data_IF_394817253260
#
_entry.id   IF_394817253260
#
_cell.length_a   1.000
_cell.length_b   1.000
_cell.length_c   1.000
_cell.angle_alpha   90.00
_cell.angle_beta   90.00
_cell.angle_gamma   90.00
#
_symmetry.space_group_name_H-M   'P 1'
#
loop_
_entity.id
_entity.type
_entity.pdbx_description
1 polymer ?
#
# COMPACT_ATOMS: atom_id res chain seq x y z
N UNK A 1 -1.07 -4.37 -9.14
CA UNK A 1 -1.33 -3.35 -8.10
C UNK A 1 -0.69 -4.28 -6.66
N UNK A 2 0.23 -3.53 -6.02
CA UNK A 2 0.50 -3.88 -4.13
C UNK A 2 -0.63 -3.75 -3.82
N UNK A 3 -0.96 -4.44 -2.33
CA UNK A 3 -1.45 -4.24 -1.21
C UNK A 3 -0.94 -4.84 0.05
N UNK A 4 0.32 -3.98 0.75
CA UNK A 4 0.26 -4.52 2.12
C UNK A 4 -0.19 -3.79 3.19
N UNK A 5 -0.91 -4.33 3.92
CA UNK A 5 -2.19 -4.10 4.57
C UNK A 5 -1.45 -4.88 5.85
N UNK A 6 -2.53 -4.21 7.28
CA UNK A 6 -2.47 -4.86 8.28
C UNK A 6 -3.59 -6.12 9.14
N UNK A 7 -3.08 -7.44 9.60
CA UNK A 7 -4.45 -8.15 9.75
C UNK A 7 -5.54 -7.39 10.17
N UNK A 8 -5.28 -6.47 11.05
CA UNK A 8 -6.39 -6.05 11.90
C UNK A 8 -7.34 -5.07 10.31
N UNK A 9 -6.33 -4.74 9.74
CA UNK A 9 -7.45 -3.37 8.91
C UNK A 9 -8.33 -4.37 8.02
N UNK A 10 -8.76 -5.97 7.70
CA UNK A 10 -9.66 -6.66 6.95
C UNK A 10 -11.08 -6.36 7.63
N UNK A 11 -10.90 -6.72 8.78
CA UNK A 11 -12.24 -6.21 10.04
C UNK A 11 -12.38 -4.98 9.96
N UNK A 12 -11.66 -3.99 9.95
CA UNK A 12 -12.07 -2.76 10.72
C UNK A 12 -13.22 -2.00 9.71
N UNK A 13 -14.11 -1.78 10.44
CA UNK A 13 -15.16 -1.21 9.42
C UNK A 13 -15.04 -0.16 8.13
N UNK A 14 -13.92 0.90 8.50
CA UNK A 14 -13.90 1.87 7.41
C UNK A 14 -12.56 1.26 6.89
N UNK A 15 -11.60 0.83 7.44
CA UNK A 15 -10.60 0.05 6.36
C UNK A 15 -10.46 -0.96 5.58
N UNK A 16 -11.63 -1.97 6.03
CA UNK A 16 -11.80 -2.84 5.01
C UNK A 16 -12.86 -2.65 3.74
N UNK A 17 -13.31 -1.42 3.72
CA UNK A 17 -14.31 -1.06 2.86
C UNK A 17 -13.07 -0.10 2.12
N UNK A 18 -12.30 0.22 2.44
CA UNK A 18 -11.04 0.78 1.72
C UNK A 18 -10.54 -0.22 0.74
N UNK A 19 -10.35 -1.46 1.38
CA UNK A 19 -9.18 -2.40 1.06
C UNK A 19 -10.33 -3.14 0.00
N UNK A 20 -11.67 -2.99 -0.22
CA UNK A 20 -12.99 -3.78 -0.61
C UNK A 20 -13.31 -3.14 -2.07
N UNK A 21 -13.45 -1.26 -2.09
CA UNK A 21 -13.70 -0.61 -2.61
C UNK A 21 -12.48 -0.33 -3.94
N UNK A 22 -10.77 -0.32 -3.25
CA UNK A 22 -10.05 -0.77 -4.08
C UNK A 22 -9.79 -1.78 -4.71
N UNK A 23 -9.63 -2.91 -3.83
CA UNK A 23 -9.82 -4.23 -4.63
C UNK A 23 -10.51 -4.33 -6.39
N UNK A 24 -11.97 -3.90 -5.84
CA UNK A 24 -12.97 -4.27 -6.95
C UNK A 24 -12.84 -2.98 -7.90
N UNK A 25 -12.46 -1.68 -7.90
CA UNK A 25 -12.18 -0.86 -8.61
C UNK A 25 -10.80 -1.43 -9.83
N UNK A 26 -9.91 -1.67 -9.52
CA UNK A 26 -8.59 -1.65 -10.03
C UNK A 26 -8.83 -3.28 -10.38
N UNK A 27 -9.65 -4.10 -10.12
CA UNK A 27 -10.29 -5.58 -10.80
C UNK A 27 -10.79 -4.95 -11.98
N UNK A 28 -11.90 -3.78 -12.02
CA UNK A 28 -12.93 -3.88 -12.88
C UNK A 28 -11.99 -3.30 -14.07
N UNK A 29 -10.55 -2.71 -13.67
CA UNK A 29 -10.02 -2.64 -15.23
C UNK A 29 -8.82 -3.19 -15.46
N UNK A 30 -9.31 -4.77 -14.90
CA UNK A 30 -8.10 -5.63 -15.28
C UNK A 30 -6.85 -5.32 -14.76
N UNK A 31 -6.49 -4.62 -13.31
CA UNK A 31 -5.14 -4.48 -12.60
C UNK A 31 -5.32 -5.31 -11.86
N UNK A 32 -4.35 -6.85 -11.62
CA UNK A 32 -4.63 -8.04 -10.96
C UNK A 32 -3.49 -7.31 -9.49
N UNK A 33 -4.29 -7.98 -8.66
CA UNK A 33 -4.44 -7.23 -7.13
C UNK A 33 -2.97 -8.21 -6.57
N UNK A 34 -2.04 -7.95 -5.69
CA UNK A 34 -1.21 -9.32 -5.38
C UNK A 34 -1.04 -8.24 -3.85
N UNK A 35 -0.96 -9.41 -2.79
CA UNK A 35 -1.53 -8.92 -1.12
C UNK A 35 -0.41 -9.72 -0.53
N UNK A 36 0.01 -8.96 0.85
CA UNK A 36 0.52 -9.25 2.06
C UNK A 36 0.33 -8.99 3.12
N UNK A 37 0.56 -9.15 4.22
CA UNK A 37 -0.11 -9.23 5.37
C UNK A 37 0.73 -8.75 6.38
N UNK A 38 1.53 -7.45 6.95
CA UNK A 38 1.99 -6.81 8.09
C UNK A 38 1.10 -7.29 9.55
N UNK A 39 1.29 -7.72 10.76
CA UNK A 39 1.06 -7.83 11.77
C UNK A 39 0.26 -6.53 12.40
N UNK A 40 0.50 -5.35 12.08
CA UNK A 40 0.25 -3.84 12.84
C UNK A 40 1.01 -2.61 11.35
N UNK A 41 0.78 -1.91 11.69
CA UNK A 41 1.23 -0.56 10.64
C UNK A 41 2.56 0.06 10.99
N UNK A 42 3.34 -0.77 11.91
CA UNK A 42 5.02 -1.32 12.33
C UNK A 42 5.59 -0.74 10.88
N UNK A 43 6.22 0.45 11.01
CA UNK A 43 7.64 0.56 9.98
C UNK A 43 8.29 -0.95 9.41
N UNK A 44 8.79 -1.30 10.22
CA UNK A 44 9.64 -3.10 9.86
C UNK A 44 8.70 -3.65 9.28
N UNK A 45 7.31 -4.14 10.15
CA UNK A 45 6.33 -4.92 9.41
C UNK A 45 5.88 -4.57 7.80
N UNK A 46 5.68 -3.30 7.71
CA UNK A 46 5.61 -2.92 6.09
C UNK A 46 6.43 -3.25 4.94
N UNK A 47 7.54 -3.09 5.27
CA UNK A 47 8.77 -3.13 5.18
C UNK A 47 8.99 -4.60 4.60
N UNK A 48 8.73 -5.26 6.08
CA UNK A 48 9.02 -6.99 5.51
C UNK A 48 8.00 -7.41 4.67
N UNK A 49 6.22 -6.81 4.51
CA UNK A 49 5.62 -7.41 3.88
C UNK A 49 5.69 -6.86 2.31
N UNK A 50 6.19 -5.42 1.92
CA UNK A 50 6.36 -4.52 0.76
C UNK A 50 7.67 -5.63 0.23
N UNK A 51 8.74 -6.04 0.82
CA UNK A 51 10.01 -6.70 0.28
C UNK A 51 9.26 -8.07 -0.30
N UNK A 52 8.63 -8.47 0.99
CA UNK A 52 8.33 -10.03 -0.05
C UNK A 52 7.21 -9.82 -1.28
N UNK A 53 6.85 -8.61 -1.51
CA UNK A 53 5.80 -8.29 -2.58
C UNK A 53 7.01 -8.21 -3.87
N UNK A 54 7.54 -7.07 -3.32
CA UNK A 54 8.41 -6.68 -4.65
C UNK A 54 9.71 -8.19 -5.19
N UNK A 55 10.23 -9.07 -3.91
CA UNK A 55 11.05 -10.09 -4.04
C UNK A 55 9.80 -11.02 -5.19
N UNK A 56 8.39 -11.29 -4.93
CA UNK A 56 7.17 -12.12 -5.73
C UNK A 56 7.27 -11.82 -6.87
N UNK A 57 7.06 -10.54 -6.71
CA UNK A 57 6.11 -9.84 -7.98
C UNK A 57 6.85 -8.16 -8.56
N UNK A 58 8.17 -8.68 -9.00
CA UNK A 58 9.47 -7.48 -9.55
C UNK A 58 9.02 -6.48 -10.57
N UNK A 59 7.38 -6.83 -10.83
CA UNK A 59 6.66 -6.63 -12.12
C UNK A 59 5.61 -4.99 -11.62
N UNK A 60 5.72 -5.32 -10.41
CA UNK A 60 4.54 -4.23 -9.46
C UNK A 60 4.43 -3.15 -9.73
N UNK A 61 3.53 -2.10 -10.60
CA UNK A 61 2.97 -1.06 -11.14
C UNK A 61 2.53 0.36 -10.35
N UNK A 62 2.66 -0.41 -8.50
CA UNK A 62 1.75 0.23 -7.55
C UNK A 62 1.68 -0.12 -6.55
N UNK A 63 1.39 0.63 -5.37
CA UNK A 63 1.00 0.31 -4.14
C UNK A 63 -0.25 0.88 -3.41
N UNK A 64 -0.87 0.00 -2.90
CA UNK A 64 -2.00 0.83 -2.44
C UNK A 64 -2.03 0.40 -1.10
N UNK A 65 -2.57 1.41 -0.09
CA UNK A 65 -2.80 1.52 1.59
C UNK A 65 -3.89 1.92 2.00
N UNK A 66 -4.38 1.44 2.88
CA UNK A 66 -5.18 2.22 3.77
C UNK A 66 -5.18 3.08 4.27
N UNK A 67 -4.00 3.36 4.53
CA UNK A 67 -3.52 4.88 5.69
C UNK A 67 -2.43 5.33 4.89
N UNK A 68 -2.47 6.88 5.00
CA UNK A 68 -1.16 7.79 4.46
C UNK A 68 0.25 7.54 5.40
N UNK A 69 -0.14 6.52 6.29
CA UNK A 69 0.82 6.42 7.67
C UNK A 69 1.82 5.00 6.75
N UNK A 70 1.07 4.40 6.41
CA UNK A 70 1.27 3.30 5.41
C UNK A 70 1.91 3.65 4.19
N UNK A 71 1.45 4.45 3.50
CA UNK A 71 1.86 5.10 1.89
C UNK A 71 3.59 5.89 2.44
N UNK A 72 3.10 6.75 3.48
CA UNK A 72 4.49 7.06 3.74
C UNK A 72 5.73 5.71 3.70
N UNK A 73 5.28 4.99 4.65
CA UNK A 73 5.91 3.85 5.12
C UNK A 73 6.87 3.02 3.92
N UNK A 74 5.66 2.64 2.82
CA UNK A 74 6.09 2.31 1.49
C UNK A 74 6.27 3.29 0.45
N UNK A 75 6.65 4.50 0.60
CA UNK A 75 7.52 5.25 -0.24
C UNK A 75 8.59 4.69 -0.17
N UNK A 76 9.07 5.31 1.47
CA UNK A 76 10.11 4.93 1.93
C UNK A 76 10.90 3.99 1.26
N UNK A 77 10.29 2.70 1.82
CA UNK A 77 10.65 1.33 1.32
C UNK A 77 11.02 1.54 0.06
N UNK A 78 10.03 2.09 -0.57
CA UNK A 78 10.36 1.88 -2.85
C UNK A 78 11.24 2.35 -2.76
N UNK A 79 12.00 3.80 -2.19
CA UNK A 79 12.88 4.60 -2.43
C UNK A 79 14.12 3.49 -2.12
N UNK A 80 14.14 2.95 -1.43
CA UNK A 80 15.60 2.34 -0.59
C UNK A 80 15.59 1.18 -1.41
N UNK A 81 14.82 0.51 -2.29
CA UNK A 81 14.69 -0.71 -3.30
C UNK A 81 14.82 -0.42 -4.59
N UNK A 82 15.15 1.23 -4.89
CA UNK A 82 14.97 1.94 -6.28
C UNK A 82 13.65 1.79 -6.71
N UNK A 83 12.81 1.39 -6.30
CA UNK A 83 11.64 1.14 -7.44
C UNK A 83 10.89 2.78 -7.54
N UNK A 84 10.35 2.94 -8.64
CA UNK A 84 9.56 4.13 -9.19
C UNK A 84 7.96 4.14 -9.24
N UNK A 85 7.38 3.77 -8.43
CA UNK A 85 6.14 3.45 -8.65
C UNK A 85 5.18 4.11 -7.87
N UNK A 86 4.01 4.46 -8.86
CA UNK A 86 2.39 5.15 -7.45
C UNK A 86 2.46 4.62 -6.42
N UNK A 87 2.09 5.01 -5.30
CA UNK A 87 1.79 4.97 -4.14
C UNK A 87 0.40 5.52 -3.58
N UNK A 88 -0.87 5.31 -3.07
CA UNK A 88 -2.04 5.47 -2.42
C UNK A 88 -2.22 5.31 -1.11
N UNK A 89 -2.32 6.36 -0.57
CA UNK A 89 -2.48 6.09 1.01
C UNK A 89 -4.74 7.09 0.90
N UNK A 90 -4.68 7.29 2.00
CA UNK A 90 -6.38 7.77 2.34
C UNK A 90 -5.79 8.49 4.03
N UNK A 91 -5.92 9.18 4.39
CA UNK A 91 -6.07 10.27 5.25
C UNK A 91 -6.20 11.84 5.00
N UNK A 92 -5.29 12.11 3.85
CA UNK A 92 -4.94 13.67 3.80
C UNK A 92 -3.93 14.40 4.96
N UNK A 93 -3.07 13.37 5.36
CA UNK A 93 -2.14 14.10 6.35
C UNK A 93 -0.81 14.78 5.57
N UNK A 94 -0.86 16.34 6.39
CA UNK A 94 0.02 17.11 5.81
C UNK A 94 1.33 16.39 5.35
N UNK A 95 1.96 15.62 5.70
CA UNK A 95 3.25 14.98 4.93
C UNK A 95 2.64 14.01 3.63
N UNK A 96 1.76 13.40 3.55
CA UNK A 96 1.86 12.98 2.43
C UNK A 96 1.42 14.01 1.06
N UNK A 97 0.63 14.82 1.54
CA UNK A 97 -0.59 16.00 0.89
C UNK A 97 1.23 16.64 -0.11
N UNK A 98 2.06 16.85 0.79
CA UNK A 98 3.27 17.38 0.54
C UNK A 98 4.18 17.02 -0.79
N UNK A 99 3.75 15.25 -0.43
CA UNK A 99 4.25 14.45 -1.78
C UNK A 99 3.49 14.37 -3.21
N UNK A 100 2.59 14.84 -3.05
CA UNK A 100 1.35 14.64 -4.05
C UNK A 100 1.68 15.57 -5.19
N UNK A 101 2.79 16.66 -4.78
CA UNK A 101 2.68 18.19 -5.40
C UNK A 101 2.90 18.16 -6.89
N UNK A 102 2.63 18.82 -7.67
CA UNK A 102 2.19 18.75 -9.34
C UNK A 102 3.64 18.57 -10.27
#
# INVERSE_FOLDING_TARGET
MAFPMSFGEINHPVLGERIKGAKISLEAIGIKVVTETAKQNEPDQVKKAMKLILKNHPDVKGAYTTTDINALNVIVILEEQGYKIPVIGADGITELIKLVEE
#
